data_IF_806829476394
#
_entry.id   IF_806829476394
#
_cell.length_a   1.000
_cell.length_b   1.000
_cell.length_c   1.000
_cell.angle_alpha   90.00
_cell.angle_beta   90.00
_cell.angle_gamma   90.00
#
_symmetry.space_group_name_H-M   'P 1'
#
loop_
_entity.id
_entity.type
_entity.pdbx_description
1 polymer ?
#
# COMPACT_ATOMS: atom_id res chain seq x y z
N UNK A 1 5.80 25.76 -78.11
CA UNK A 1 6.04 27.34 -77.95
C UNK A 1 6.25 27.08 -76.38
N UNK A 2 7.38 28.07 -76.12
CA UNK A 2 7.42 28.24 -74.63
C UNK A 2 8.00 27.10 -73.21
N UNK A 3 9.19 27.25 -73.24
CA UNK A 3 9.46 27.09 -72.14
C UNK A 3 9.32 27.40 -70.39
N UNK A 4 9.54 26.87 -69.42
CA UNK A 4 9.29 27.43 -68.11
C UNK A 4 9.54 26.70 -67.01
N UNK A 5 11.07 26.60 -67.07
CA UNK A 5 11.93 26.77 -65.84
C UNK A 5 11.71 26.00 -65.06
N UNK A 6 12.34 25.22 -63.65
CA UNK A 6 12.54 24.48 -62.77
C UNK A 6 12.78 25.63 -61.64
N UNK A 7 12.51 25.21 -60.39
CA UNK A 7 13.40 26.15 -59.38
C UNK A 7 13.37 25.16 -58.22
N UNK A 8 14.36 25.09 -58.11
CA UNK A 8 14.53 23.88 -57.12
C UNK A 8 14.80 24.82 -55.27
N UNK A 9 13.97 24.24 -54.41
CA UNK A 9 13.70 24.54 -53.39
C UNK A 9 14.54 23.59 -52.51
N UNK A 10 16.29 23.94 -51.58
CA UNK A 10 16.63 23.38 -50.40
C UNK A 10 15.83 23.52 -49.53
N UNK A 11 15.37 22.53 -48.88
CA UNK A 11 14.85 22.39 -47.72
C UNK A 11 15.75 22.16 -46.80
N UNK A 12 16.18 22.68 -45.97
CA UNK A 12 17.15 22.23 -44.62
C UNK A 12 16.34 21.88 -43.78
N UNK A 13 16.44 20.54 -43.14
CA UNK A 13 15.99 19.95 -42.45
C UNK A 13 16.97 20.13 -40.97
N UNK A 14 15.94 20.78 -40.26
CA UNK A 14 16.52 20.99 -38.53
C UNK A 14 16.52 19.67 -38.23
N UNK A 15 17.06 18.82 -38.01
CA UNK A 15 17.11 17.65 -36.69
C UNK A 15 16.92 18.15 -35.33
N UNK A 16 15.38 17.82 -34.88
CA UNK A 16 15.63 18.06 -33.16
C UNK A 16 15.71 16.79 -32.72
N UNK A 17 16.58 16.80 -31.84
CA UNK A 17 17.32 15.98 -31.06
C UNK A 17 16.18 15.89 -29.59
N UNK A 18 15.21 15.09 -29.77
CA UNK A 18 14.86 15.18 -28.21
C UNK A 18 15.32 14.14 -27.15
N UNK A 19 15.98 15.02 -26.21
CA UNK A 19 16.77 14.54 -25.30
C UNK A 19 15.11 14.09 -24.53
N UNK A 20 15.45 12.68 -24.61
CA UNK A 20 14.38 11.56 -23.56
C UNK A 20 15.07 11.82 -22.02
N UNK A 21 14.65 12.86 -20.97
CA UNK A 21 15.08 12.62 -19.79
C UNK A 21 14.71 11.66 -19.07
N UNK A 22 15.32 10.08 -18.99
CA UNK A 22 14.93 9.51 -18.39
C UNK A 22 14.55 9.21 -16.64
N UNK A 23 13.15 9.30 -16.29
CA UNK A 23 12.96 9.29 -15.11
C UNK A 23 13.35 8.08 -14.54
N UNK A 24 13.95 7.81 -13.74
CA UNK A 24 14.72 6.30 -13.07
C UNK A 24 13.43 6.31 -12.17
N UNK A 25 12.49 5.63 -12.52
CA UNK A 25 11.41 4.75 -11.54
C UNK A 25 12.79 4.47 -10.16
N UNK A 26 12.28 4.96 -9.14
CA UNK A 26 12.42 4.30 -7.69
C UNK A 26 11.91 3.05 -8.11
N UNK A 27 12.84 1.63 -7.59
CA UNK A 27 12.32 0.32 -7.44
C UNK A 27 11.86 0.06 -6.11
N UNK A 28 10.72 -0.68 -6.55
CA UNK A 28 9.54 -0.85 -5.28
C UNK A 28 10.54 -1.50 -4.39
N UNK A 29 10.10 -1.45 -3.23
CA UNK A 29 11.25 -1.76 -2.03
C UNK A 29 10.50 -3.01 -1.92
N UNK A 30 11.81 -4.03 -1.40
CA UNK A 30 11.77 -5.22 -0.75
C UNK A 30 10.76 -6.38 -0.77
N UNK A 31 11.21 -7.03 -1.54
CA UNK A 31 10.78 -8.53 -1.54
C UNK A 31 11.21 -9.33 -0.30
N UNK A 32 10.19 -9.46 0.86
CA UNK A 32 9.99 -9.70 1.76
C UNK A 32 10.18 -11.53 2.23
N UNK A 33 10.92 -12.29 2.82
CA UNK A 33 11.15 -13.80 2.38
C UNK A 33 10.45 -14.12 3.83
N UNK A 34 9.10 -15.15 3.88
CA UNK A 34 9.43 -16.08 5.20
C UNK A 34 9.70 -17.33 4.56
N UNK A 35 10.46 -17.96 5.37
CA UNK A 35 10.96 -19.58 5.48
C UNK A 35 9.89 -20.22 4.40
N UNK A 36 10.37 -20.75 3.02
CA UNK A 36 9.01 -21.34 2.33
C UNK A 36 8.32 -20.71 1.53
N UNK A 37 8.19 -19.08 1.68
CA UNK A 37 7.62 -17.99 0.55
C UNK A 37 8.30 -17.13 0.56
N UNK A 38 7.88 -16.91 -0.61
CA UNK A 38 8.71 -15.43 -1.68
C UNK A 38 7.89 -14.71 -1.98
N UNK A 39 7.12 -13.87 -1.31
CA UNK A 39 6.06 -12.54 -1.26
C UNK A 39 6.77 -11.98 -2.02
N UNK A 40 6.25 -11.39 -3.26
CA UNK A 40 6.07 -10.21 -3.91
C UNK A 40 4.46 -9.65 -3.83
N UNK A 41 4.82 -8.37 -2.58
CA UNK A 41 3.54 -7.65 -1.99
C UNK A 41 3.46 -6.89 -3.18
N UNK A 42 1.83 -7.07 -3.94
CA UNK A 42 1.76 -5.92 -4.83
C UNK A 42 1.68 -4.76 -4.19
N UNK A 43 2.78 -3.82 -4.17
CA UNK A 43 2.93 -2.67 -3.49
C UNK A 43 3.16 -2.41 -1.79
N UNK A 44 4.52 -1.77 -1.98
CA UNK A 44 4.32 -1.34 -0.32
C UNK A 44 3.10 0.19 -0.82
N UNK A 45 2.49 -0.05 -1.22
CA UNK A 45 1.29 1.55 -1.21
C UNK A 45 0.76 1.00 -0.17
N UNK A 46 0.72 2.40 0.30
CA UNK A 46 -0.28 2.71 1.50
C UNK A 46 -1.73 2.83 1.04
N UNK A 47 -2.36 1.62 1.78
CA UNK A 47 -3.99 1.91 1.28
C UNK A 47 -4.77 2.70 2.12
N UNK A 48 -5.27 3.49 1.54
CA UNK A 48 -6.49 4.83 2.63
C UNK A 48 -7.52 4.73 2.63
N UNK A 49 -8.57 4.84 3.62
CA UNK A 49 -9.94 4.90 3.26
C UNK A 49 -10.23 5.61 4.18
N UNK A 50 -11.03 6.87 3.83
CA UNK A 50 -11.54 8.22 3.92
C UNK A 50 -13.11 8.22 4.35
N UNK A 51 -13.76 7.20 4.84
CA UNK A 51 -15.07 6.89 5.08
C UNK A 51 -15.02 7.30 6.68
N UNK A 52 -16.43 8.61 6.63
CA UNK A 52 -16.56 9.09 7.63
C UNK A 52 -15.37 10.43 8.35
N UNK A 53 -15.30 10.32 9.53
CA UNK A 53 -14.99 11.17 9.94
C UNK A 53 -13.29 11.28 10.58
N UNK A 54 -12.56 9.71 10.56
CA UNK A 54 -11.55 9.63 10.26
C UNK A 54 -10.94 8.88 8.92
N UNK A 55 -9.77 9.20 8.34
CA UNK A 55 -8.75 8.79 7.14
C UNK A 55 -8.12 7.54 8.26
N UNK A 56 -8.02 6.50 7.97
CA UNK A 56 -7.19 5.33 8.26
C UNK A 56 -6.26 5.10 6.94
N UNK A 57 -4.70 4.85 7.02
CA UNK A 57 -4.18 4.56 5.97
C UNK A 57 -3.35 3.53 6.74
N UNK A 58 -3.03 2.39 5.99
CA UNK A 58 -2.34 1.18 6.46
C UNK A 58 -1.66 1.08 5.10
N UNK A 59 -0.16 0.46 5.46
CA UNK A 59 1.21 0.22 4.73
C UNK A 59 1.47 -1.03 5.40
N UNK A 60 1.88 -2.35 4.34
CA UNK A 60 2.14 -3.34 4.99
C UNK A 60 3.95 -3.15 4.77
N UNK A 61 4.17 -3.80 5.85
CA UNK A 61 5.91 -3.71 6.27
C UNK A 61 6.65 -4.79 5.77
N UNK A 62 7.53 -4.57 4.96
CA UNK A 62 8.28 -6.17 4.68
C UNK A 62 9.21 -5.99 4.92
N UNK A 63 9.72 -7.28 4.94
CA UNK A 63 10.87 -7.47 5.60
C UNK A 63 11.15 -8.39 6.86
N UNK A 64 10.10 -8.86 7.38
CA UNK A 64 10.13 -9.36 8.67
C UNK A 64 9.84 -10.90 8.45
N UNK A 65 10.44 -11.71 9.28
CA UNK A 65 9.90 -13.07 8.94
C UNK A 65 9.27 -14.01 9.74
N UNK A 66 9.06 -13.20 10.91
CA UNK A 66 8.34 -13.76 12.20
C UNK A 66 7.19 -13.30 12.78
N UNK A 67 6.57 -11.90 11.74
CA UNK A 67 5.33 -11.13 11.78
C UNK A 67 4.80 -10.55 10.75
N UNK A 68 3.91 -10.16 10.65
CA UNK A 68 2.73 -10.10 9.46
C UNK A 68 2.88 -8.16 9.99
N UNK A 69 3.85 -7.27 10.02
CA UNK A 69 3.41 -5.54 10.36
C UNK A 69 3.00 -5.09 9.64
N UNK A 70 2.32 -4.01 9.96
CA UNK A 70 1.68 -2.73 9.48
C UNK A 70 1.64 -1.58 10.31
N UNK A 71 2.28 -0.62 9.21
CA UNK A 71 2.16 0.70 9.49
C UNK A 71 1.08 1.18 9.51
N UNK A 72 0.67 2.18 10.36
CA UNK A 72 -0.99 3.02 10.72
C UNK A 72 -0.55 3.78 10.68
N UNK A 73 -1.35 5.02 10.39
CA UNK A 73 -2.24 6.50 10.60
C UNK A 73 -3.33 6.19 10.67
N UNK A 74 -3.93 7.31 11.32
CA UNK A 74 -5.10 7.32 11.78
C UNK A 74 -5.25 9.44 11.72
N UNK A 75 -5.96 9.95 11.16
CA UNK A 75 -6.15 11.36 10.61
C UNK A 75 -7.84 12.14 10.72
N UNK A 76 -7.94 13.31 11.74
CA UNK A 76 -9.48 13.38 12.18
C UNK A 76 -9.00 15.01 12.32
N UNK A 77 -10.00 15.66 11.92
CA UNK A 77 -10.24 16.83 12.65
C UNK A 77 -11.34 16.79 13.41
N UNK A 78 -12.10 16.22 14.01
CA UNK A 78 -13.19 16.24 14.52
C UNK A 78 -13.40 14.96 15.82
N UNK A 79 -12.45 14.56 15.45
CA UNK A 79 -12.73 13.20 17.28
C UNK A 79 -11.67 13.08 17.49
N UNK A 80 -11.59 12.44 18.89
CA UNK A 80 -9.78 12.07 19.75
C UNK A 80 -10.28 10.30 18.92
N UNK A 81 -8.78 10.25 18.75
CA UNK A 81 -8.16 8.97 18.30
C UNK A 81 -7.79 8.50 19.52
N UNK A 82 -7.57 8.83 20.87
CA UNK A 82 -6.82 7.98 21.74
C UNK A 82 -7.71 6.76 22.41
N UNK A 83 -9.32 7.01 22.10
CA UNK A 83 -9.72 5.32 22.69
C UNK A 83 -9.47 4.35 21.63
N UNK A 84 -9.40 4.77 20.58
CA UNK A 84 -9.49 3.47 19.51
C UNK A 84 -8.22 2.60 19.90
N UNK A 85 -8.26 1.31 20.19
CA UNK A 85 -7.00 0.25 20.55
C UNK A 85 -7.20 -0.64 18.96
N UNK A 86 -6.61 -0.69 18.62
CA UNK A 86 -6.49 -1.67 17.29
C UNK A 86 -6.09 -2.65 17.47
N UNK A 87 -5.52 -2.82 18.61
CA UNK A 87 -5.26 -4.37 19.29
C UNK A 87 -6.67 -5.43 19.84
N UNK A 88 -7.95 -4.72 19.59
CA UNK A 88 -9.18 -5.34 20.25
C UNK A 88 -9.87 -4.95 18.38
N UNK A 89 -9.75 -3.99 18.08
CA UNK A 89 -10.50 -3.34 16.56
C UNK A 89 -10.02 -3.87 15.13
N UNK A 90 -8.70 -4.61 15.14
CA UNK A 90 -8.42 -4.96 14.29
C UNK A 90 -7.98 -6.20 14.18
N UNK A 91 -8.13 -6.91 12.40
CA UNK A 91 -8.49 -8.47 11.97
C UNK A 91 -7.48 -8.53 10.88
N UNK A 92 -6.53 -9.56 10.84
CA UNK A 92 -5.92 -10.08 9.74
C UNK A 92 -6.93 -11.33 9.31
N UNK A 93 -7.02 -10.87 7.64
CA UNK A 93 -8.16 -12.08 7.52
C UNK A 93 -6.96 -12.76 5.98
N UNK A 94 -7.24 -13.61 5.76
CA UNK A 94 -6.89 -14.32 4.72
C UNK A 94 -7.84 -15.03 3.57
N UNK A 95 -7.86 -15.66 2.48
CA UNK A 95 -8.50 -15.35 1.20
C UNK A 95 -9.08 -16.91 1.49
N UNK A 96 -9.09 -17.28 2.53
CA UNK A 96 -10.33 -18.63 3.29
C UNK A 96 -10.72 -18.43 4.15
N UNK A 97 -10.97 -17.01 4.72
CA UNK A 97 -12.35 -16.15 5.29
C UNK A 97 -11.27 -16.48 7.19
N UNK A 98 -10.37 -17.07 6.96
CA UNK A 98 -10.04 -17.09 8.45
C UNK A 98 -9.27 -15.79 9.31
N UNK A 99 -9.72 -15.48 10.62
CA UNK A 99 -9.65 -14.25 10.99
C UNK A 99 -8.16 -14.76 11.57
N UNK A 100 -7.15 -13.32 12.13
CA UNK A 100 -6.36 -13.86 13.19
C UNK A 100 -6.15 -12.23 13.58
N UNK A 101 -6.06 -12.33 14.93
CA UNK A 101 -6.03 -11.05 16.00
C UNK A 101 -4.74 -10.18 15.96
N UNK A 102 -4.27 -9.51 16.11
CA UNK A 102 -3.20 -8.75 17.11
C UNK A 102 -2.66 -8.99 17.74
N UNK A 103 -1.78 -9.11 17.79
CA UNK A 103 -0.42 -9.53 19.08
C UNK A 103 -0.08 -8.83 19.38
N UNK A 104 0.33 -7.52 19.06
CA UNK A 104 0.72 -6.02 19.35
C UNK A 104 0.20 -5.30 18.47
N UNK A 105 -0.06 -3.44 19.35
CA UNK A 105 -0.66 -2.73 18.40
C UNK A 105 -0.04 -1.49 19.16
N UNK A 106 1.48 -0.93 18.75
CA UNK A 106 2.34 -0.05 19.36
C UNK A 106 1.82 1.67 18.39
N UNK A 107 1.48 2.41 19.40
CA UNK A 107 0.60 3.57 18.96
C UNK A 107 1.77 4.46 19.15
N UNK A 108 1.77 5.54 18.41
CA UNK A 108 2.84 6.99 18.38
C UNK A 108 1.44 7.80 18.13
N UNK A 109 1.78 8.99 18.97
CA UNK A 109 1.06 10.30 18.89
C UNK A 109 -0.19 10.11 19.39
N UNK A 110 -1.28 11.50 19.57
CA UNK A 110 -2.14 11.70 20.19
C UNK A 110 -3.29 12.38 19.42
N UNK A 111 -4.71 12.37 20.13
CA UNK A 111 -5.49 13.32 19.46
C UNK A 111 -6.22 13.26 18.18
N UNK A 112 -5.56 14.11 17.41
CA UNK A 112 -6.01 14.24 16.05
C UNK A 112 -5.51 13.37 14.65
N UNK A 113 -4.19 13.12 15.43
CA UNK A 113 -2.83 12.00 14.58
C UNK A 113 -2.68 11.32 14.94
N UNK A 114 -2.59 9.95 14.90
CA UNK A 114 -2.08 8.79 15.70
C UNK A 114 -1.63 7.82 14.77
N UNK A 115 -0.34 7.15 14.76
CA UNK A 115 0.66 6.42 14.27
C UNK A 115 0.89 5.28 14.77
N UNK A 116 0.95 4.44 14.36
CA UNK A 116 1.83 3.28 15.16
C UNK A 116 2.27 1.89 14.22
N UNK A 117 2.60 0.92 14.93
CA UNK A 117 2.86 -0.32 14.54
C UNK A 117 1.51 -1.31 14.57
N UNK A 118 1.06 -2.01 13.58
CA UNK A 118 -0.23 -3.17 14.15
C UNK A 118 0.53 -4.66 13.65
N UNK A 119 0.94 -5.33 14.24
CA UNK A 119 1.59 -6.89 14.08
C UNK A 119 0.73 -7.58 14.43
N UNK A 120 0.80 -8.95 13.18
CA UNK A 120 -0.17 -10.06 13.50
C UNK A 120 1.29 -10.92 13.69
N UNK A 121 0.64 -12.23 14.00
CA UNK A 121 1.44 -13.42 13.99
C UNK A 121 1.33 -14.13 12.74
N UNK A 122 2.26 -14.38 11.45
CA UNK A 122 2.31 -14.96 9.93
C UNK A 122 1.49 -16.40 10.52
N UNK A 123 -0.02 -16.07 9.76
CA UNK A 123 -0.73 -17.10 9.48
C UNK A 123 0.23 -18.36 8.94
N UNK A 124 -0.55 -19.54 9.17
CA UNK A 124 -0.18 -20.43 8.36
C UNK A 124 -0.12 -20.83 7.17
N UNK A 125 -1.19 -20.66 6.31
CA UNK A 125 -1.91 -20.26 4.93
C UNK A 125 -0.83 -19.42 4.46
N UNK A 126 -0.59 -18.22 4.87
CA UNK A 126 1.06 -17.89 4.22
C UNK A 126 2.33 -18.32 4.58
N UNK A 127 2.29 -18.84 5.72
CA UNK A 127 3.85 -19.76 5.70
C UNK A 127 4.20 -20.75 4.49
N UNK A 128 2.90 -21.62 4.16
CA UNK A 128 2.72 -22.71 3.43
C UNK A 128 2.60 -22.16 1.85
N UNK A 129 2.49 -20.70 1.85
CA UNK A 129 2.52 -20.10 0.45
C UNK A 129 0.59 -20.61 0.02
N UNK A 130 0.42 -20.82 0.65
CA UNK A 130 -1.43 -21.19 0.44
C UNK A 130 -2.44 -20.34 0.24
N UNK A 131 -2.37 -19.02 0.43
CA UNK A 131 -2.78 -17.91 0.71
C UNK A 131 -2.39 -16.72 -0.57
N UNK A 132 -3.64 -15.89 -1.19
CA UNK A 132 -4.05 -15.53 -2.59
C UNK A 132 -3.58 -14.26 -2.53
N UNK A 133 -4.06 -13.93 -1.00
CA UNK A 133 -4.20 -12.38 -0.73
C UNK A 133 -4.79 -12.45 0.93
N UNK A 134 -4.48 -10.96 1.52
CA UNK A 134 -4.43 -10.77 2.87
C UNK A 134 -5.53 -9.65 3.09
N UNK A 135 -6.34 -9.70 4.03
CA UNK A 135 -6.81 -8.11 4.09
C UNK A 135 -7.04 -7.89 5.89
N UNK A 136 -6.82 -6.69 6.33
CA UNK A 136 -6.34 -6.19 7.09
C UNK A 136 -8.06 -5.63 7.32
N UNK A 137 -8.97 -5.84 8.37
CA UNK A 137 -10.21 -4.98 8.66
C UNK A 137 -9.87 -4.38 10.14
N UNK A 138 -10.54 -2.79 9.90
CA UNK A 138 -10.54 -2.30 10.70
C UNK A 138 -11.97 -2.09 11.59
N UNK A 139 -12.04 -2.00 12.28
CA UNK A 139 -14.06 -2.21 12.82
C UNK A 139 -14.09 -1.14 13.83
N UNK A 140 -15.04 -0.34 13.94
CA UNK A 140 -16.01 0.39 14.62
C UNK A 140 -15.42 1.46 15.13
N UNK A 141 -14.46 2.51 14.17
CA UNK A 141 -13.85 3.60 14.34
C UNK A 141 -14.22 4.80 13.79
N UNK A 142 -14.69 5.46 14.62
CA UNK A 142 -15.41 6.80 14.10
C UNK A 142 -16.73 6.48 13.71
N UNK A 143 -17.38 5.74 13.95
CA UNK A 143 -18.87 5.02 13.67
C UNK A 143 -19.03 4.75 12.16
N UNK A 144 -18.16 4.16 11.50
CA UNK A 144 -17.34 2.92 10.31
C UNK A 144 -17.47 1.40 10.80
N UNK A 145 -18.69 0.75 10.56
CA UNK A 145 -18.24 -0.44 11.04
C UNK A 145 -17.63 -1.65 10.78
N UNK A 146 -16.99 -1.32 9.62
CA UNK A 146 -15.50 -2.00 9.06
C UNK A 146 -15.38 -1.48 7.60
N UNK A 147 -13.71 -1.15 7.75
CA UNK A 147 -13.03 -0.81 6.64
C UNK A 147 -12.14 -1.84 6.30
N UNK A 148 -12.13 -1.94 4.85
CA UNK A 148 -10.94 -3.18 4.72
C UNK A 148 -10.13 -2.84 3.97
N UNK A 149 -8.66 -3.52 3.84
CA UNK A 149 -7.27 -3.32 3.38
C UNK A 149 -6.83 -4.30 2.97
N UNK A 150 -6.59 -4.84 1.30
CA UNK A 150 -6.39 -5.36 0.62
C UNK A 150 -5.08 -5.37 -0.12
N UNK A 151 -4.40 -6.50 0.25
CA UNK A 151 -3.54 -7.08 -0.37
C UNK A 151 -3.47 -8.26 -1.49
N UNK A 152 -2.84 -8.10 -2.37
CA UNK A 152 -1.96 -9.65 -3.05
C UNK A 152 -1.28 -10.15 -3.25
N UNK A 153 -1.04 -11.34 -2.91
CA UNK A 153 0.03 -12.17 -2.68
C UNK A 153 0.74 -12.87 -3.91
N UNK A 154 -0.12 -13.33 -4.74
CA UNK A 154 0.12 -13.16 -5.94
C UNK A 154 -1.17 -13.45 -7.25
#
# INVERSE_FOLDING_TARGET
MRLGRASALIGVGLAFAVLVAGCSAAEPAGTGSFPGVTFTPTNGVMQSDSSGSVTVQLEWLTGRTDSVDFRVLMDTHSVSLNAYNLRTLAVLRDDAGQDYGPIAWDPAGAGHHRSGTLRFAVPDSLKEGRTKYIEVLVRNVAGVPERTFKWQIW
#
